data_IF_210001758180
#
_entry.id   IF_210001758180
#
_cell.length_a   1.000
_cell.length_b   1.000
_cell.length_c   1.000
_cell.angle_alpha   90.00
_cell.angle_beta   90.00
_cell.angle_gamma   90.00
#
_symmetry.space_group_name_H-M   'P 1'
#
loop_
_entity.id
_entity.type
_entity.pdbx_description
1 polymer ?
#
# COMPACT_ATOMS: atom_id res chain seq x y z
N UNK A 1 -21.63 -3.28 -25.94
CA UNK A 1 -20.32 -4.37 -26.50
C UNK A 1 -20.77 -5.45 -25.41
N UNK A 2 -20.71 -6.88 -25.90
CA UNK A 2 -20.64 -7.85 -24.95
C UNK A 2 -20.03 -8.00 -23.91
N UNK A 3 -19.51 -7.53 -22.67
CA UNK A 3 -18.90 -7.22 -21.90
C UNK A 3 -17.75 -8.41 -21.66
N UNK A 4 -18.10 -9.66 -21.52
CA UNK A 4 -17.52 -10.92 -21.66
C UNK A 4 -16.84 -11.30 -22.74
N UNK A 5 -16.55 -10.88 -23.79
CA UNK A 5 -16.34 -11.28 -25.25
C UNK A 5 -15.09 -10.69 -25.17
N UNK A 6 -13.92 -10.64 -24.73
CA UNK A 6 -12.22 -10.27 -24.76
C UNK A 6 -11.46 -10.10 -23.33
N UNK A 7 -11.67 -10.83 -22.31
CA UNK A 7 -10.97 -11.55 -21.16
C UNK A 7 -10.22 -13.08 -21.89
N UNK A 8 -9.05 -13.49 -21.45
CA UNK A 8 -8.57 -14.44 -21.70
C UNK A 8 -8.51 -15.44 -20.14
N UNK A 9 -8.56 -16.55 -19.85
CA UNK A 9 -8.62 -17.72 -18.95
C UNK A 9 -6.88 -17.43 -18.86
N UNK A 10 -6.46 -17.60 -17.35
CA UNK A 10 -4.88 -18.25 -16.69
C UNK A 10 -4.67 -19.00 -17.00
N UNK A 11 -3.46 -19.57 -16.76
CA UNK A 11 -2.99 -21.37 -16.61
C UNK A 11 -4.02 -22.02 -15.62
N UNK A 12 -4.59 -21.09 -14.83
CA UNK A 12 -5.37 -21.89 -13.82
C UNK A 12 -6.95 -21.93 -13.71
N UNK A 13 -7.38 -21.05 -15.29
CA UNK A 13 -8.62 -21.33 -15.86
C UNK A 13 -9.69 -19.70 -15.28
N UNK A 14 -9.10 -19.55 -14.30
CA UNK A 14 -9.38 -18.29 -14.03
C UNK A 14 -9.11 -17.03 -14.91
N UNK A 15 -10.30 -16.10 -14.95
CA UNK A 15 -9.98 -14.82 -15.90
C UNK A 15 -9.13 -14.07 -15.66
N UNK A 16 -8.16 -13.38 -16.54
CA UNK A 16 -7.04 -12.86 -16.43
C UNK A 16 -8.21 -11.33 -16.22
N UNK A 17 -7.15 -10.75 -15.08
CA UNK A 17 -7.86 -9.26 -14.88
C UNK A 17 -8.06 -8.10 -16.39
N UNK A 18 -8.54 -6.89 -16.57
CA UNK A 18 -8.60 -6.53 -17.75
C UNK A 18 -6.71 -5.94 -18.26
N UNK A 19 -6.33 -5.96 -17.23
CA UNK A 19 -4.64 -5.55 -17.56
C UNK A 19 -4.15 -6.62 -17.92
N UNK A 20 -4.51 -7.76 -18.59
CA UNK A 20 -3.54 -8.57 -19.08
C UNK A 20 -3.12 -8.28 -20.51
N UNK A 21 -3.23 -9.32 -21.29
CA UNK A 21 -2.42 -9.53 -22.97
C UNK A 21 -3.30 -8.72 -23.78
N UNK A 22 -4.82 -9.15 -23.35
CA UNK A 22 -5.56 -7.94 -24.08
C UNK A 22 -5.66 -5.91 -23.93
N UNK A 23 -5.45 -5.83 -22.74
CA UNK A 23 -5.79 -4.82 -21.88
C UNK A 23 -5.06 -3.67 -22.97
N UNK A 24 -3.62 -3.60 -23.62
CA UNK A 24 -3.22 -3.06 -24.42
C UNK A 24 -4.28 -2.67 -25.93
N UNK A 25 -4.74 -3.86 -25.83
CA UNK A 25 -5.83 -3.77 -27.49
C UNK A 25 -7.12 -3.24 -26.92
N UNK A 26 -7.96 -3.32 -25.70
CA UNK A 26 -9.02 -2.43 -25.00
C UNK A 26 -8.60 -1.16 -25.12
N UNK A 27 -7.40 -0.83 -24.04
CA UNK A 27 -7.22 0.62 -23.84
C UNK A 27 -6.03 1.57 -24.71
N UNK A 28 -5.24 0.78 -25.25
CA UNK A 28 -4.53 1.57 -26.24
C UNK A 28 -3.58 1.78 -25.07
N UNK A 29 -3.15 1.11 -24.19
CA UNK A 29 -1.76 1.71 -22.95
C UNK A 29 -1.08 -0.04 -22.97
N UNK A 30 -0.15 0.38 -22.20
CA UNK A 30 0.64 -1.03 -21.98
C UNK A 30 0.53 -0.72 -19.97
N UNK A 31 0.11 -2.32 -19.74
CA UNK A 31 -0.39 -2.34 -18.15
C UNK A 31 0.63 -1.89 -17.06
N UNK A 32 1.81 -1.89 -17.44
CA UNK A 32 3.15 -1.56 -16.77
C UNK A 32 2.92 -0.40 -16.58
N UNK A 33 2.26 0.58 -17.47
CA UNK A 33 2.38 2.11 -17.68
C UNK A 33 1.02 2.85 -16.70
N UNK A 34 0.11 1.98 -15.67
CA UNK A 34 -0.90 2.79 -15.65
C UNK A 34 -0.36 3.29 -14.19
N UNK A 35 0.92 2.89 -13.52
CA UNK A 35 1.63 3.66 -12.39
C UNK A 35 1.14 2.92 -11.31
N UNK A 36 1.09 1.73 -10.53
CA UNK A 36 0.82 1.22 -9.57
C UNK A 36 2.10 2.31 -8.17
N UNK A 37 1.54 2.18 -7.22
CA UNK A 37 1.89 2.73 -5.94
C UNK A 37 3.00 1.82 -4.90
N UNK A 38 4.16 1.51 -5.79
CA UNK A 38 4.86 0.22 -5.74
C UNK A 38 6.01 0.61 -5.83
N UNK A 39 7.39 0.24 -4.96
CA UNK A 39 8.67 0.42 -5.30
C UNK A 39 9.02 -0.06 -6.34
N UNK A 40 9.81 0.74 -7.48
CA UNK A 40 10.02 0.11 -8.59
C UNK A 40 12.18 0.13 -8.87
N UNK A 41 12.72 -1.64 -8.51
CA UNK A 41 14.39 -1.15 -8.25
C UNK A 41 14.92 -0.81 -9.36
N UNK A 42 14.16 -1.00 -10.67
CA UNK A 42 14.96 -0.58 -11.81
C UNK A 42 14.77 0.72 -12.97
N UNK A 43 13.79 1.73 -12.51
CA UNK A 43 12.86 2.48 -13.32
C UNK A 43 14.05 3.40 -12.87
N UNK A 44 14.01 4.88 -13.67
CA UNK A 44 14.38 6.20 -13.55
C UNK A 44 13.18 6.96 -12.62
N UNK A 45 12.05 6.36 -12.55
CA UNK A 45 10.92 7.01 -11.66
C UNK A 45 10.25 6.08 -10.68
N UNK A 46 10.68 6.19 -9.49
CA UNK A 46 10.02 4.96 -8.47
C UNK A 46 9.12 6.06 -7.71
N UNK A 47 7.83 5.67 -7.83
CA UNK A 47 6.11 6.34 -7.54
C UNK A 47 6.13 6.71 -5.79
N UNK A 48 6.93 5.72 -5.08
CA UNK A 48 6.81 5.84 -3.60
C UNK A 48 7.88 7.38 -3.67
N UNK A 49 8.63 7.59 -4.15
CA UNK A 49 10.07 8.66 -4.25
C UNK A 49 9.05 9.84 -4.99
N UNK A 50 8.57 9.64 -5.59
CA UNK A 50 7.90 10.62 -6.59
C UNK A 50 6.65 11.63 -6.02
N UNK A 51 6.11 10.77 -5.12
CA UNK A 51 5.00 11.05 -4.36
C UNK A 51 5.74 11.55 -3.27
N UNK A 52 6.71 11.57 -2.60
CA UNK A 52 7.35 11.85 -1.05
C UNK A 52 8.49 13.45 -1.22
N UNK A 53 8.92 13.56 -3.57
CA UNK A 53 8.94 14.42 -3.47
C UNK A 53 7.90 15.51 -4.07
N UNK A 54 6.95 15.60 -3.98
CA UNK A 54 6.10 16.04 -4.42
C UNK A 54 4.98 17.27 -3.27
N UNK A 55 5.14 15.71 -1.79
CA UNK A 55 4.68 16.49 -0.63
C UNK A 55 5.61 17.41 -0.07
N UNK A 56 7.02 16.66 0.28
CA UNK A 56 8.32 16.80 0.62
C UNK A 56 9.64 17.19 -0.23
N UNK A 57 9.64 18.58 -0.91
CA UNK A 57 10.64 19.27 -1.70
C UNK A 57 12.40 19.02 -0.87
N UNK A 58 12.91 18.28 -1.82
CA UNK A 58 14.20 18.15 -1.04
C UNK A 58 15.01 19.74 -0.94
N UNK A 59 14.90 20.43 -1.89
CA UNK A 59 15.19 22.23 -1.57
C UNK A 59 14.55 22.48 0.19
N UNK A 60 13.75 22.33 0.50
CA UNK A 60 13.36 22.82 1.97
C UNK A 60 13.35 21.81 3.05
N UNK A 61 13.52 20.84 2.65
CA UNK A 61 13.20 19.76 3.52
C UNK A 61 14.07 18.41 3.62
N UNK A 62 15.36 18.94 3.06
CA UNK A 62 16.12 17.94 2.56
C UNK A 62 16.36 16.90 1.92
N UNK A 63 17.38 16.00 1.43
CA UNK A 63 17.50 14.99 0.42
C UNK A 63 17.15 13.95 0.76
N UNK A 64 16.14 13.24 0.05
CA UNK A 64 15.56 11.81 0.58
C UNK A 64 16.57 10.95 0.24
N UNK A 65 17.28 10.18 1.18
CA UNK A 65 17.99 9.12 1.45
C UNK A 65 17.72 8.02 0.46
N UNK A 66 16.97 7.17 0.21
CA UNK A 66 16.87 6.23 -0.89
C UNK A 66 17.60 5.44 -0.72
N UNK A 67 16.75 3.72 -0.33
CA UNK A 67 16.74 2.35 -0.71
C UNK A 67 18.71 1.98 -0.61
N UNK A 68 19.45 2.38 0.01
CA UNK A 68 20.67 2.84 0.09
C UNK A 68 21.63 1.18 0.33
N UNK A 69 21.89 0.48 -0.54
CA UNK A 69 22.60 -1.00 -0.42
C UNK A 69 23.60 -0.31 0.20
N UNK A 70 24.22 -0.96 1.77
CA UNK A 70 24.76 -0.44 2.36
C UNK A 70 25.16 0.75 2.81
N UNK A 71 23.73 1.35 3.03
CA UNK A 71 23.95 2.30 4.52
C UNK A 71 22.62 2.22 5.30
N UNK A 72 22.89 1.43 6.13
CA UNK A 72 22.15 1.22 7.80
C UNK A 72 22.15 2.44 8.48
N UNK A 73 21.00 2.40 8.85
CA UNK A 73 21.06 3.41 9.92
C UNK A 73 22.52 3.53 10.79
N UNK A 74 22.87 2.83 11.36
CA UNK A 74 23.99 2.40 11.86
C UNK A 74 25.30 2.91 11.28
N UNK A 75 25.42 3.09 9.76
CA UNK A 75 26.59 3.92 9.32
C UNK A 75 26.35 4.76 8.85
N UNK A 76 24.88 5.26 9.04
CA UNK A 76 24.82 7.00 9.23
C UNK A 76 24.86 7.64 10.87
N UNK A 77 25.58 6.66 11.55
CA UNK A 77 26.46 7.00 13.14
C UNK A 77 25.28 6.62 13.90
N UNK A 78 23.63 6.11 13.62
CA UNK A 78 22.66 5.95 14.72
C UNK A 78 22.97 5.01 15.40
N UNK A 79 22.84 4.77 16.67
CA UNK A 79 22.77 4.06 17.94
C UNK A 79 21.94 3.67 18.51
N UNK A 80 21.72 2.16 19.49
CA UNK A 80 20.72 2.43 20.09
C UNK A 80 21.09 1.41 21.21
N UNK A 81 20.82 2.46 22.36
CA UNK A 81 21.72 1.27 24.07
C UNK A 81 21.22 0.02 24.32
N UNK A 82 21.78 -1.01 24.34
CA UNK A 82 21.53 -2.22 24.42
C UNK A 82 22.46 -2.69 25.69
N UNK A 83 22.16 -3.22 26.73
CA UNK A 83 22.68 -4.05 28.14
C UNK A 83 24.17 -2.67 28.24
N UNK A 84 23.93 -1.32 28.05
CA UNK A 84 24.80 -0.61 28.65
C UNK A 84 25.91 -0.34 26.93
N UNK A 85 25.74 -1.29 26.56
CA UNK A 85 26.77 -0.41 24.81
C UNK A 85 25.63 0.41 23.87
N UNK A 86 26.20 1.30 23.12
CA UNK A 86 25.80 1.50 22.06
C UNK A 86 26.16 0.87 20.42
N UNK A 87 24.83 0.28 20.28
CA UNK A 87 25.33 -0.53 19.26
C UNK A 87 24.91 0.05 17.81
N UNK A 88 24.85 -0.42 16.90
CA UNK A 88 24.18 0.22 15.29
C UNK A 88 23.49 -0.17 15.15
N UNK A 89 22.42 0.93 14.80
CA UNK A 89 21.03 0.13 14.01
C UNK A 89 20.93 -0.12 12.99
N UNK A 90 20.62 -1.32 12.88
CA UNK A 90 20.63 -2.56 11.69
C UNK A 90 19.90 -2.66 10.61
N UNK A 91 19.03 -1.62 10.71
CA UNK A 91 17.43 -0.66 9.92
C UNK A 91 18.22 -0.29 8.75
N UNK A 92 17.53 -0.78 7.78
CA UNK A 92 17.74 -0.02 6.51
C UNK A 92 16.73 0.95 5.59
N UNK A 93 16.26 2.15 5.90
CA UNK A 93 15.22 2.59 5.44
C UNK A 93 15.43 2.39 4.17
N UNK A 94 13.79 2.21 3.67
CA UNK A 94 13.24 2.32 1.93
C UNK A 94 13.31 3.77 1.37
N UNK A 95 13.20 4.87 2.46
CA UNK A 95 13.36 6.37 2.05
C UNK A 95 13.31 6.89 3.45
N UNK A 96 14.36 7.67 3.91
CA UNK A 96 14.78 8.54 4.79
C UNK A 96 14.83 9.99 4.69
N UNK A 97 14.38 10.71 5.26
CA UNK A 97 14.53 12.14 5.67
C UNK A 97 15.28 12.66 6.83
N UNK A 98 15.92 12.50 7.04
CA UNK A 98 17.18 12.57 7.82
C UNK A 98 16.63 13.78 8.65
N UNK A 99 16.38 15.34 8.38
CA UNK A 99 16.48 16.29 8.81
C UNK A 99 14.88 16.66 9.25
N UNK A 100 14.10 15.21 8.68
CA UNK A 100 12.57 15.22 9.51
C UNK A 100 12.64 14.44 10.76
N UNK A 101 13.96 13.01 10.55
CA UNK A 101 13.49 12.50 11.33
C UNK A 101 12.37 11.17 11.18
N UNK A 102 11.89 11.23 10.12
CA UNK A 102 10.84 10.84 8.91
C UNK A 102 11.45 9.71 7.90
N UNK A 103 10.72 7.89 8.31
CA UNK A 103 11.36 7.08 7.15
C UNK A 103 9.92 6.89 7.01
N UNK A 104 9.90 6.63 5.52
CA UNK A 104 8.73 5.65 4.46
C UNK A 104 9.43 4.48 4.63
N UNK A 105 8.60 3.36 4.72
CA UNK A 105 8.92 1.96 4.52
C UNK A 105 7.87 1.00 3.44
N UNK A 106 8.23 0.31 2.98
CA UNK A 106 7.04 -0.10 2.02
C UNK A 106 6.98 -1.70 2.23
N UNK A 107 5.81 -1.79 2.56
CA UNK A 107 5.69 -3.30 3.53
C UNK A 107 5.14 -4.35 2.38
N UNK A 108 5.70 -4.88 1.68
CA UNK A 108 5.59 -5.94 0.85
C UNK A 108 4.90 -7.28 1.28
N UNK A 109 4.74 -7.79 0.73
CA UNK A 109 3.75 -8.95 0.86
C UNK A 109 4.43 -10.37 2.29
N UNK A 110 5.62 -10.09 2.33
CA UNK A 110 6.52 -11.14 2.90
C UNK A 110 6.46 -10.78 4.30
N UNK A 111 5.86 -9.48 4.61
CA UNK A 111 5.62 -8.64 6.18
C UNK A 111 3.92 -9.38 6.31
N UNK A 112 3.41 -9.77 5.94
CA UNK A 112 1.75 -10.80 6.34
C UNK A 112 1.84 -12.30 6.32
N UNK A 113 3.04 -12.76 5.65
CA UNK A 113 3.39 -14.35 5.20
C UNK A 113 3.95 -14.66 6.32
N UNK A 114 5.34 -13.80 6.91
CA UNK A 114 6.34 -14.32 7.35
C UNK A 114 6.04 -14.03 8.61
N UNK A 115 6.52 -15.05 9.87
CA UNK A 115 5.94 -14.40 11.17
C UNK A 115 6.98 -14.05 11.79
N UNK A 116 8.45 -14.64 11.69
CA UNK A 116 9.64 -14.46 11.69
C UNK A 116 9.99 -13.04 11.01
N UNK A 117 9.89 -12.62 10.08
CA UNK A 117 9.86 -11.19 9.65
C UNK A 117 8.96 -10.14 10.04
N UNK A 118 7.89 -10.22 10.66
CA UNK A 118 6.99 -9.27 11.48
C UNK A 118 7.83 -9.17 13.06
N UNK A 119 8.14 -10.24 13.04
CA UNK A 119 8.69 -10.26 14.90
C UNK A 119 10.23 -9.22 14.38
N UNK A 120 10.76 -9.89 13.85
CA UNK A 120 12.02 -8.83 13.37
C UNK A 120 11.86 -7.25 13.13
N UNK A 121 10.70 -6.99 12.24
CA UNK A 121 10.11 -5.78 11.64
C UNK A 121 9.67 -4.98 13.51
N UNK A 122 8.75 -5.59 14.45
CA UNK A 122 8.82 -5.28 15.62
C UNK A 122 9.84 -4.80 16.42
N UNK A 123 10.55 -6.02 16.61
CA UNK A 123 12.07 -5.52 17.30
C UNK A 123 12.91 -4.38 16.82
N UNK A 124 12.50 -4.15 15.20
CA UNK A 124 13.49 -3.49 14.80
C UNK A 124 12.88 -1.91 15.41
N UNK A 125 11.55 -1.92 14.87
CA UNK A 125 10.65 -0.56 15.66
C UNK A 125 10.65 0.13 16.81
N UNK A 126 10.63 -1.30 17.57
CA UNK A 126 10.70 -1.02 18.99
C UNK A 126 12.53 -0.41 19.56
N UNK A 127 13.38 -0.32 18.90
CA UNK A 127 14.91 0.24 18.69
C UNK A 127 14.55 1.49 18.53
N UNK A 128 13.90 2.07 18.05
CA UNK A 128 13.79 3.11 17.18
C UNK A 128 13.64 4.12 18.26
N UNK A 129 12.72 3.81 19.44
CA UNK A 129 12.58 4.32 20.61
C UNK A 129 13.73 4.75 21.83
N UNK A 130 14.69 4.51 21.71
CA UNK A 130 15.97 4.50 22.39
C UNK A 130 17.24 5.07 21.31
N UNK A 131 16.97 5.61 20.31
CA UNK A 131 18.29 5.68 19.14
C UNK A 131 18.68 6.79 19.35
N UNK A 132 20.21 6.91 18.97
CA UNK A 132 21.24 8.32 19.74
C UNK A 132 21.65 8.64 17.77
N UNK A 133 22.47 9.73 17.84
CA UNK A 133 23.38 10.15 16.83
C UNK A 133 24.20 11.15 17.79
N UNK A 134 25.69 10.23 17.41
CA UNK A 134 26.79 11.42 18.44
C UNK A 134 26.52 11.63 19.74
N UNK A 135 25.76 10.62 20.14
CA UNK A 135 25.39 10.57 22.04
C UNK A 135 23.88 11.46 22.63
N UNK A 136 23.91 12.29 21.87
CA UNK A 136 22.89 12.64 21.56
C UNK A 136 20.94 12.25 21.22
N UNK A 137 20.36 11.54 22.10
CA UNK A 137 18.96 11.38 21.90
C UNK A 137 18.21 11.92 20.18
N UNK A 138 17.88 10.77 19.75
CA UNK A 138 17.14 11.12 18.56
C UNK A 138 15.87 10.46 18.28
N UNK A 139 14.77 11.22 17.36
CA UNK A 139 13.39 10.42 17.22
C UNK A 139 13.33 10.22 15.92
N UNK A 140 13.23 9.16 15.59
CA UNK A 140 12.71 8.74 14.36
C UNK A 140 11.16 7.85 14.23
N UNK A 141 10.25 8.47 13.18
CA UNK A 141 9.17 8.08 13.13
C UNK A 141 8.89 7.33 11.72
N UNK A 142 8.41 6.24 11.25
CA UNK A 142 8.37 5.41 10.53
C UNK A 142 6.88 5.24 10.11
N UNK A 143 6.62 5.67 8.60
CA UNK A 143 5.38 5.88 7.89
C UNK A 143 5.34 4.38 7.05
N UNK A 144 4.61 3.58 7.43
CA UNK A 144 4.48 2.35 6.54
C UNK A 144 3.81 2.23 5.06
N UNK A 145 3.62 1.73 4.64
CA UNK A 145 3.18 1.86 3.11
C UNK A 145 2.73 0.17 2.78
N UNK A 146 1.72 -0.15 3.14
CA UNK A 146 1.24 -1.55 3.01
C UNK A 146 1.11 -1.61 1.31
N UNK A 147 1.55 -2.75 0.87
CA UNK A 147 1.60 -3.01 -0.51
C UNK A 147 0.18 -3.08 -1.39
N UNK A 148 -0.90 -3.21 -0.93
CA UNK A 148 -1.89 -3.06 -1.35
C UNK A 148 -2.49 -1.32 -1.43
N UNK A 149 -1.88 -0.60 -0.70
CA UNK A 149 -2.10 0.91 -0.71
C UNK A 149 -1.93 1.89 -2.51
N UNK A 150 -2.63 2.38 -2.98
CA UNK A 150 -2.52 3.33 -3.60
C UNK A 150 -3.10 4.64 -3.62
N UNK A 151 -2.16 5.85 -4.17
CA UNK A 151 -1.76 6.60 -3.44
C UNK A 151 -3.47 7.73 -4.29
N UNK A 152 -4.55 7.18 -3.83
CA UNK A 152 -5.79 7.88 -3.51
C UNK A 152 -5.53 9.29 -2.45
N UNK A 153 -6.87 10.39 -2.79
CA UNK A 153 -6.88 11.56 -2.06
C UNK A 153 -6.70 11.36 -0.68
N UNK A 154 -7.40 10.31 0.27
CA UNK A 154 -8.00 10.20 1.70
C UNK A 154 -6.37 9.46 2.16
N UNK A 155 -5.73 8.61 1.52
CA UNK A 155 -4.39 7.48 1.37
C UNK A 155 -3.26 8.84 1.50
N UNK A 156 -3.46 9.94 0.80
CA UNK A 156 -2.35 10.87 0.26
C UNK A 156 -2.55 12.08 1.98
N UNK A 157 -3.76 11.99 2.29
CA UNK A 157 -4.00 13.09 3.61
C UNK A 157 -3.35 12.20 4.69
N UNK A 158 -4.13 11.04 4.56
CA UNK A 158 -3.59 10.13 5.70
C UNK A 158 -2.05 10.43 6.28
N UNK A 159 -1.33 9.87 5.00
CA UNK A 159 0.20 9.65 4.98
C UNK A 159 1.08 10.94 4.93
N UNK A 160 0.51 12.10 4.60
CA UNK A 160 1.05 13.27 4.46
C UNK A 160 0.80 14.74 5.14
N UNK A 161 -0.43 14.49 5.75
CA UNK A 161 -0.71 15.39 6.90
C UNK A 161 -1.62 14.90 8.22
N UNK A 162 -2.15 13.48 8.31
CA UNK A 162 -2.86 13.41 9.33
C UNK A 162 -1.48 12.46 10.16
N UNK A 163 -0.81 11.41 9.91
CA UNK A 163 0.03 10.96 10.44
C UNK A 163 1.60 12.12 10.38
N UNK A 164 1.54 12.98 9.71
CA UNK A 164 2.61 13.88 10.03
C UNK A 164 2.23 15.38 10.96
N UNK A 165 1.21 15.55 11.35
CA UNK A 165 0.57 15.82 12.30
C UNK A 165 0.53 15.47 13.83
N UNK A 166 0.28 14.05 13.85
CA UNK A 166 0.41 13.13 14.60
C UNK A 166 1.83 13.05 15.47
N UNK A 167 2.58 12.81 14.22
CA UNK A 167 4.33 12.79 14.83
C UNK A 167 5.10 14.05 15.44
N UNK A 168 4.07 15.35 14.49
CA UNK A 168 4.87 16.69 15.51
C UNK A 168 4.65 16.73 16.41
N UNK A 169 3.96 15.97 17.04
CA UNK A 169 3.97 16.14 18.77
C UNK A 169 6.01 15.86 19.25
N UNK A 170 5.78 14.57 18.49
CA UNK A 170 7.44 14.39 18.98
C UNK A 170 8.44 15.28 17.90
N UNK A 171 8.38 15.58 16.82
CA UNK A 171 8.95 15.74 15.79
C UNK A 171 8.76 17.41 15.30
N UNK A 172 9.14 18.16 16.38
CA UNK A 172 9.06 19.53 16.18
C UNK A 172 9.46 20.26 15.01
N UNK A 173 10.75 19.96 14.19
CA UNK A 173 10.87 19.79 12.85
C UNK A 173 9.97 19.77 11.85
N UNK A 174 8.69 18.60 12.08
CA UNK A 174 7.35 18.69 10.99
C UNK A 174 6.65 19.67 11.24
N UNK A 175 5.80 20.15 9.96
CA UNK A 175 4.81 21.03 10.28
C UNK A 175 3.51 20.82 10.63
N UNK A 176 3.25 21.50 11.87
CA UNK A 176 1.85 21.31 11.85
C UNK A 176 0.67 21.19 11.71
N UNK A 177 0.50 21.78 10.21
CA UNK A 177 -0.59 21.53 9.55
C UNK A 177 -0.41 20.42 8.48
N UNK A 178 0.83 19.57 8.23
CA UNK A 178 1.37 18.78 7.34
C UNK A 178 1.60 19.10 6.09
N UNK A 179 2.28 18.39 5.42
CA UNK A 179 2.86 18.44 3.89
C UNK A 179 1.76 18.70 3.08
N UNK A 180 0.21 18.07 3.56
CA UNK A 180 -0.84 17.53 1.81
C UNK A 180 -1.30 19.07 1.44
N UNK A 181 -1.43 18.73 0.52
CA UNK A 181 -2.32 20.14 -0.28
C UNK A 181 -2.89 19.82 -1.72
N UNK A 182 -4.28 19.82 -1.74
CA UNK A 182 -4.45 19.50 -2.93
C UNK A 182 -4.08 19.47 -4.80
N UNK A 183 -3.40 21.02 -4.46
CA UNK A 183 -2.23 20.81 -5.70
C UNK A 183 -1.22 20.01 -5.83
N UNK A 184 -0.60 19.79 -4.58
CA UNK A 184 0.46 19.18 -4.12
C UNK A 184 0.09 17.30 -4.65
N UNK A 185 -1.33 17.36 -4.32
CA UNK A 185 -2.06 15.88 -4.68
C UNK A 185 -2.14 15.45 -6.01
N UNK A 186 -2.46 16.72 -6.47
CA UNK A 186 -3.18 16.48 -8.31
C UNK A 186 -1.45 16.53 -8.80
N UNK A 187 -0.78 16.54 -8.49
CA UNK A 187 0.90 17.07 -9.28
C UNK A 187 1.92 15.87 -8.87
N UNK A 188 1.41 14.95 -7.82
CA UNK A 188 1.97 13.99 -7.83
C UNK A 188 1.26 12.42 -8.29
N UNK A 189 -0.19 12.51 -8.62
CA UNK A 189 -0.85 11.93 -9.17
C UNK A 189 -0.60 11.52 -10.56
N UNK A 190 -0.71 13.13 -11.24
CA UNK A 190 -0.20 13.36 -12.66
C UNK A 190 1.34 12.27 -12.83
N UNK A 191 1.87 12.46 -12.08
CA UNK A 191 3.22 12.08 -12.18
C UNK A 191 3.48 10.42 -12.24
N UNK A 192 2.81 10.00 -11.34
CA UNK A 192 2.88 8.30 -10.82
C UNK A 192 1.77 7.81 -11.95
N UNK A 193 0.40 8.00 -12.00
CA UNK A 193 -0.52 7.09 -12.92
C UNK A 193 -1.02 8.05 -13.95
N UNK A 194 -1.80 7.11 -15.01
CA UNK A 194 -1.85 7.43 -16.06
C UNK A 194 -3.90 7.06 -16.38
N UNK A 195 -4.02 7.82 -16.89
CA UNK A 195 -5.55 7.36 -17.75
C UNK A 195 -5.40 6.01 -18.48
N UNK A 196 -6.23 4.93 -18.13
CA UNK A 196 -6.15 3.90 -18.83
C UNK A 196 -6.56 3.89 -20.28
N UNK A 197 -7.03 4.89 -20.60
CA UNK A 197 -7.52 4.73 -22.01
C UNK A 197 -7.00 5.89 -22.87
N UNK A 198 -6.30 7.29 -22.69
CA UNK A 198 -5.47 7.59 -23.02
C UNK A 198 -3.99 7.56 -22.91
N UNK A 199 -3.92 6.88 -21.86
CA UNK A 199 -1.98 6.88 -21.63
C UNK A 199 -2.08 8.49 -20.88
N UNK A 200 -2.18 9.51 -21.11
CA UNK A 200 -1.84 10.58 -20.41
C UNK A 200 -1.70 10.56 -18.56
N UNK A 201 -1.31 11.38 -18.17
CA UNK A 201 -0.96 11.69 -17.02
C UNK A 201 -2.50 11.59 -16.35
N UNK A 202 -3.00 11.05 -14.86
CA UNK A 202 -4.30 10.88 -14.69
C UNK A 202 -4.43 12.67 -14.24
N UNK A 203 -5.56 13.04 -13.93
CA UNK A 203 -6.10 14.34 -13.12
C UNK A 203 -7.48 14.13 -12.47
N UNK A 204 -8.04 13.02 -12.32
CA UNK A 204 -9.08 13.07 -11.91
C UNK A 204 -8.76 11.99 -10.94
N UNK A 205 -9.34 11.60 -9.83
CA UNK A 205 -9.13 10.53 -8.30
C UNK A 205 -9.89 9.60 -8.99
N UNK A 206 -10.86 9.61 -9.74
CA UNK A 206 -11.29 8.17 -10.53
C UNK A 206 -10.92 7.27 -11.51
N UNK A 207 -9.58 7.60 -11.84
CA UNK A 207 -8.43 7.51 -12.81
C UNK A 207 -8.25 6.53 -11.96
N UNK A 208 -7.43 7.01 -10.76
CA UNK A 208 -6.65 6.15 -10.16
C UNK A 208 -6.86 4.67 -9.26
N UNK A 209 -6.05 3.41 -9.78
CA UNK A 209 -6.16 2.30 -9.05
C UNK A 209 -6.62 2.56 -7.62
N UNK A 210 -7.93 1.29 -6.94
CA UNK A 210 -7.87 1.63 -5.76
C UNK A 210 -7.30 0.97 -5.05
N UNK A 211 -6.72 0.64 -3.81
CA UNK A 211 -6.28 0.16 -2.43
C UNK A 211 -6.91 -1.29 -2.81
N UNK A 212 -6.05 -2.25 -2.97
CA UNK A 212 -6.37 -3.78 -2.97
C UNK A 212 -5.16 -4.56 -4.05
N UNK A 213 -5.46 -5.67 -3.95
CA UNK A 213 -4.54 -6.73 -4.70
C UNK A 213 -4.71 -7.09 -6.26
N UNK A 214 -4.69 -5.78 -6.74
CA UNK A 214 -5.42 -5.91 -8.87
C UNK A 214 -4.57 -7.00 -9.08
N UNK A 215 -3.12 -7.07 -8.81
CA UNK A 215 -1.71 -8.00 -10.07
C UNK A 215 -1.54 -8.98 -9.06
N UNK A 216 -1.49 -8.82 -8.01
CA UNK A 216 -1.26 -9.76 -6.58
C UNK A 216 -1.46 -10.93 -6.56
N UNK A 217 -0.93 -11.94 -6.31
CA UNK A 217 -1.39 -13.63 -6.18
C UNK A 217 -1.49 -13.60 -4.45
N UNK A 218 -0.70 -13.01 -3.96
CA UNK A 218 -0.01 -12.81 -2.53
C UNK A 218 -1.34 -11.41 -1.83
N UNK A 219 -2.47 -12.66 -1.17
CA UNK A 219 -3.69 -12.16 -0.30
C UNK A 219 -3.80 -13.21 0.74
N UNK A 220 -5.21 -13.12 1.39
CA UNK A 220 -5.17 -13.62 2.71
C UNK A 220 -5.07 -15.15 2.62
N UNK A 221 -5.56 -15.43 1.60
CA UNK A 221 -5.31 -17.11 1.58
C UNK A 221 -3.79 -17.39 1.78
N UNK A 222 -2.82 -16.64 1.84
CA UNK A 222 -1.56 -17.28 1.60
C UNK A 222 -0.72 -16.46 2.85
N UNK A 223 -1.10 -15.70 3.71
CA UNK A 223 -1.03 -15.04 4.72
C UNK A 223 -0.82 -15.86 5.84
N UNK A 224 0.23 -15.66 6.40
CA UNK A 224 0.06 -16.90 7.98
C UNK A 224 -1.16 -16.17 8.83
N UNK A 225 -1.19 -16.69 9.63
CA UNK A 225 -2.56 -16.29 10.99
C UNK A 225 -2.12 -14.61 11.29
N UNK A 226 -1.09 -14.50 11.86
CA UNK A 226 -0.80 -13.20 12.68
C UNK A 226 -0.89 -12.79 11.19
N UNK A 227 -0.58 -13.12 10.27
CA UNK A 227 -0.31 -11.90 8.92
C UNK A 227 -1.23 -11.58 8.71
N UNK A 228 -2.67 -12.10 9.20
CA UNK A 228 -3.84 -11.39 8.60
C UNK A 228 -4.55 -10.72 9.73
N UNK A 229 -3.99 -10.96 11.07
CA UNK A 229 -4.20 -10.08 12.32
C UNK A 229 -3.83 -8.59 11.78
N UNK A 230 -2.57 -8.51 11.57
CA UNK A 230 -2.23 -7.38 11.32
C UNK A 230 -2.30 -6.65 10.15
N UNK A 231 -2.95 -7.30 9.23
CA UNK A 231 -3.80 -6.88 8.00
C UNK A 231 -4.82 -6.24 8.26
N UNK A 232 -5.58 -6.60 9.27
CA UNK A 232 -6.80 -6.25 10.12
C UNK A 232 -6.89 -4.95 11.02
N UNK A 233 -5.45 -5.18 11.86
CA UNK A 233 -5.06 -4.13 12.53
C UNK A 233 -4.46 -3.17 11.84
N UNK A 234 -4.33 -3.36 10.12
CA UNK A 234 -3.61 -2.39 9.21
C UNK A 234 -4.93 -1.20 8.82
N UNK A 235 -6.23 -1.80 8.98
CA UNK A 235 -7.16 -1.01 9.04
C UNK A 235 -8.57 -0.93 10.40
N UNK A 236 -7.77 -0.95 10.75
CA UNK A 236 -8.10 -0.58 12.56
C UNK A 236 -7.36 0.80 13.61
N UNK A 237 -8.11 0.88 14.23
CA UNK A 237 -7.63 1.90 15.31
C UNK A 237 -7.12 1.03 16.32
N UNK A 238 -5.83 0.99 16.17
CA UNK A 238 -5.14 0.10 16.72
C UNK A 238 -4.58 1.23 18.06
N UNK A 239 -4.59 1.01 19.31
CA UNK A 239 -4.70 2.16 20.51
C UNK A 239 -3.50 2.72 20.92
N UNK A 240 -2.19 2.49 19.81
CA UNK A 240 -1.18 2.79 20.13
C UNK A 240 -1.51 3.90 18.97
N UNK A 241 -2.18 5.31 19.44
CA UNK A 241 -1.80 6.70 19.41
C UNK A 241 -1.43 7.49 17.76
N UNK A 242 -1.76 6.40 17.11
CA UNK A 242 -1.87 7.12 15.36
C UNK A 242 -3.58 7.45 15.12
N UNK A 243 -3.98 8.46 14.37
CA UNK A 243 -5.18 8.51 13.63
C UNK A 243 -5.11 7.25 12.74
N UNK A 244 -6.96 7.05 12.74
CA UNK A 244 -7.29 5.94 12.37
C UNK A 244 -6.80 6.32 10.54
N UNK A 245 -6.34 4.82 9.86
CA UNK A 245 -6.52 4.93 8.10
C UNK A 245 -7.66 5.35 7.83
N UNK A 246 -7.92 6.03 6.47
CA UNK A 246 -9.35 5.66 5.53
C UNK A 246 -9.58 4.84 5.54
N UNK A 247 -11.44 4.53 6.20
CA UNK A 247 -12.19 3.20 6.02
C UNK A 247 -12.47 2.86 4.48
N UNK A 248 -11.94 3.46 3.44
CA UNK A 248 -11.58 3.26 2.11
C UNK A 248 -10.91 2.64 1.65
N UNK A 249 -9.67 2.69 2.15
CA UNK A 249 -8.54 1.29 2.02
C UNK A 249 -9.09 -0.04 2.37
N UNK A 250 -9.70 -0.06 4.12
CA UNK A 250 -10.54 -1.44 3.77
C UNK A 250 -11.45 -1.73 3.36
N UNK A 251 -12.67 -1.29 2.48
CA UNK A 251 -13.75 -0.97 1.62
C UNK A 251 -12.82 -1.94 0.16
N UNK A 252 -11.94 -0.90 -0.23
CA UNK A 252 -11.50 -1.33 -1.69
C UNK A 252 -11.24 -2.51 -1.48
N UNK A 253 -9.73 -2.88 -0.41
CA UNK A 253 -9.62 -3.98 -0.03
C UNK A 253 -10.74 -5.29 -0.64
N UNK A 254 -11.48 -5.20 0.63
CA UNK A 254 -12.29 -6.22 0.76
C UNK A 254 -12.98 -6.07 -1.30
N UNK A 255 -13.44 -5.11 -1.67
CA UNK A 255 -13.84 -5.41 -2.87
C UNK A 255 -12.58 -5.88 -3.79
N UNK A 256 -11.83 -5.46 -3.61
CA UNK A 256 -10.67 -6.15 -4.91
C UNK A 256 -11.02 -7.73 -4.44
N UNK A 257 -11.09 -8.32 -3.27
CA UNK A 257 -11.15 -9.57 -3.11
C UNK A 257 -12.36 -9.91 -3.69
N UNK A 258 -13.83 -9.62 -3.69
CA UNK A 258 -14.78 -10.29 -4.14
C UNK A 258 -14.77 -10.02 -5.67
N UNK A 259 -14.19 -8.90 -6.23
CA UNK A 259 -13.99 -9.06 -7.71
C UNK A 259 -12.99 -10.30 -8.29
N UNK A 260 -12.08 -10.49 -7.37
CA UNK A 260 -11.31 -12.41 -8.00
C UNK A 260 -12.29 -13.54 -7.43
N UNK A 261 -13.02 -13.16 -6.67
CA UNK A 261 -14.06 -14.37 -6.28
C UNK A 261 -15.09 -14.25 -7.64
N UNK A 262 -15.72 -13.27 -8.20
CA UNK A 262 -16.29 -13.22 -9.41
C UNK A 262 -15.61 -14.00 -10.75
N UNK A 263 -14.02 -13.88 -10.91
CA UNK A 263 -13.80 -14.15 -11.85
C UNK A 263 -13.29 -15.56 -11.90
N UNK A 264 -13.28 -16.06 -10.75
CA UNK A 264 -13.29 -17.24 -10.33
C UNK A 264 -14.43 -18.41 -10.57
N UNK A 265 -15.71 -17.67 -9.87
CA UNK A 265 -17.29 -18.19 -10.37
C UNK A 265 -17.51 -18.03 -11.91
N UNK A 266 -16.92 -17.43 -12.64
CA UNK A 266 -17.38 -16.96 -14.01
C UNK A 266 -16.12 -18.42 -14.62
N UNK A 267 -15.78 -18.39 -14.03
CA UNK A 267 -14.50 -19.64 -14.69
C UNK A 267 -15.06 -20.83 -14.56
N UNK A 268 -16.08 -21.13 -13.95
CA UNK A 268 -16.88 -22.13 -13.37
C UNK A 268 -16.03 -22.96 -12.25
N UNK A 269 -15.24 -22.32 -11.12
CA UNK A 269 -14.63 -22.98 -10.57
C UNK A 269 -14.89 -22.75 -9.41
N UNK A 270 -16.16 -22.97 -8.92
CA UNK A 270 -16.89 -22.41 -7.36
C UNK A 270 -16.16 -22.93 -5.93
N UNK A 271 -15.27 -23.86 -6.59
CA UNK A 271 -14.80 -24.52 -4.99
C UNK A 271 -13.02 -23.92 -4.97
N UNK A 272 -13.25 -23.22 -6.10
CA UNK A 272 -11.23 -22.01 -5.22
C UNK A 272 -11.66 -20.99 -5.09
N UNK A 273 -12.45 -20.51 -3.92
CA UNK A 273 -12.69 -19.48 -3.40
C UNK A 273 -11.21 -19.35 -2.01
N UNK A 274 -11.04 -20.56 -1.42
CA UNK A 274 -9.57 -20.42 -0.58
C UNK A 274 -8.32 -19.91 -1.09
N UNK A 275 -8.36 -20.12 -2.66
CA UNK A 275 -7.78 -19.09 -3.38
C UNK A 275 -7.36 -17.99 -2.89
N UNK A 276 -8.49 -17.27 -2.54
CA UNK A 276 -8.34 -15.36 -2.32
C UNK A 276 -8.49 -15.67 -0.60
N UNK A 277 -9.56 -15.97 -0.15
CA UNK A 277 -10.00 -16.26 0.81
C UNK A 277 -9.57 -17.26 2.19
N UNK A 278 -9.17 -16.62 3.37
CA UNK A 278 -8.56 -17.67 4.21
C UNK A 278 -9.60 -18.98 4.31
N UNK A 279 -10.10 -19.92 4.22
CA UNK A 279 -11.00 -21.25 3.81
C UNK A 279 -9.83 -22.18 3.53
N UNK A 280 -10.48 -23.35 4.53
CA UNK A 280 -10.08 -24.57 4.56
C UNK A 280 -10.37 -24.82 3.21
N UNK A 281 -9.00 -25.51 2.56
CA UNK A 281 -9.75 -26.44 1.08
C UNK A 281 -10.50 -27.34 1.41
N UNK A 282 -11.31 -27.13 -0.15
CA UNK A 282 -12.68 -27.87 -0.34
C UNK A 282 -13.30 -27.55 0.15
N UNK A 283 -13.62 -26.67 1.46
CA UNK A 283 -14.75 -26.62 2.47
C UNK A 283 -14.68 -24.82 2.56
N UNK A 284 -16.08 -24.31 2.41
CA UNK A 284 -16.38 -22.70 3.24
C UNK A 284 -15.79 -22.68 4.71
N UNK A 285 -15.12 -23.45 5.50
CA UNK A 285 -15.00 -23.46 6.64
C UNK A 285 -13.90 -22.43 6.51
N UNK A 286 -13.76 -21.18 7.29
CA UNK A 286 -12.57 -20.62 7.61
C UNK A 286 -11.45 -20.97 8.27
N UNK A 287 -10.51 -20.87 8.18
CA UNK A 287 -9.54 -20.97 9.43
C UNK A 287 -9.04 -19.10 9.71
N UNK A 288 -9.57 -18.30 9.62
CA UNK A 288 -9.55 -16.84 9.89
C UNK A 288 -11.07 -16.38 10.19
N UNK A 289 -11.72 -16.73 11.17
CA UNK A 289 -12.60 -16.10 11.42
C UNK A 289 -12.79 -14.56 11.47
N UNK A 290 -12.25 -14.11 12.24
CA UNK A 290 -12.09 -12.32 12.16
C UNK A 290 -11.99 -11.87 10.57
N UNK A 291 -11.30 -12.38 9.91
CA UNK A 291 -11.13 -12.10 8.47
C UNK A 291 -12.31 -12.34 7.85
N UNK A 292 -12.81 -13.43 7.82
CA UNK A 292 -14.09 -13.56 7.34
C UNK A 292 -15.36 -12.78 7.81
N UNK A 293 -15.57 -12.58 9.09
CA UNK A 293 -16.91 -11.44 9.23
C UNK A 293 -16.38 -10.26 8.72
N UNK A 294 -15.37 -9.46 8.86
CA UNK A 294 -14.92 -8.80 8.53
C UNK A 294 -14.94 -8.33 7.06
N UNK A 295 -14.79 -9.59 6.24
CA UNK A 295 -15.14 -9.23 4.80
C UNK A 295 -16.59 -9.29 4.32
N UNK A 296 -17.22 -10.12 5.25
CA UNK A 296 -19.16 -10.18 4.95
C UNK A 296 -19.44 -8.97 5.42
N UNK A 297 -19.33 -8.19 6.52
CA UNK A 297 -19.38 -7.04 7.11
C UNK A 297 -19.04 -6.09 5.51
N UNK A 298 -18.13 -6.14 4.96
CA UNK A 298 -17.71 -5.06 3.58
C UNK A 298 -18.61 -5.37 2.95
N UNK A 299 -18.71 -6.45 2.55
CA UNK A 299 -19.60 -6.78 1.18
C UNK A 299 -21.04 -6.55 1.31
N UNK A 300 -21.99 -6.84 2.67
CA UNK A 300 -23.10 -6.59 2.54
C UNK A 300 -23.83 -4.95 3.46
N UNK A 301 -22.14 -4.27 3.48
CA UNK A 301 -22.45 -2.78 3.56
C UNK A 301 -21.97 -2.13 3.08
N UNK A 302 -21.93 -2.57 1.72
CA UNK A 302 -21.15 -1.72 0.25
C UNK A 302 -21.75 -0.34 0.33
N UNK A 303 -20.34 0.38 0.68
CA UNK A 303 -20.63 1.86 0.47
C UNK A 303 -20.05 2.19 -0.92
N UNK A 304 -20.72 3.01 -1.25
CA UNK A 304 -20.20 3.29 -3.18
C UNK A 304 -19.22 4.90 -3.03
N UNK A 305 -19.14 5.45 -2.29
CA UNK A 305 -18.72 6.34 -1.96
C UNK A 305 -17.09 6.25 -1.74
N UNK A 306 -16.94 5.14 -1.09
CA UNK A 306 -15.69 4.66 -1.26
C UNK A 306 -15.12 3.80 -2.40
N UNK A 307 -15.86 3.29 -3.57
CA UNK A 307 -15.73 2.36 -4.17
C UNK A 307 -15.20 2.85 -6.03
N UNK A 308 -14.94 4.57 -5.64
CA UNK A 308 -14.84 5.11 -7.10
C UNK A 308 -13.51 5.00 -7.72
N UNK A 309 -12.33 4.73 -7.18
CA UNK A 309 -11.46 4.30 -8.00
C UNK A 309 -11.25 3.07 -8.90
N UNK A 310 -10.17 2.54 -9.79
CA UNK A 310 -10.30 2.04 -11.01
C UNK A 310 -10.29 0.11 -10.01
N UNK A 311 -11.03 -0.77 -10.12
CA UNK A 311 -10.59 -1.95 -9.86
C UNK A 311 -10.41 -2.49 -11.16
N UNK A 312 -8.86 -2.87 -11.25
CA UNK A 312 -8.89 -3.68 -12.74
C UNK A 312 -9.61 -4.66 -13.00
N UNK A 313 -10.17 -5.70 -12.05
CA UNK A 313 -11.38 -7.27 -12.23
C UNK A 313 -12.84 -6.77 -12.87
N UNK A 314 -13.26 -4.87 -12.65
CA UNK A 314 -14.51 -4.69 -12.61
C UNK A 314 -14.49 -3.71 -14.10
N UNK A 315 -15.32 -3.82 -14.81
CA UNK A 315 -15.38 -3.38 -15.85
C UNK A 315 -15.83 -1.92 -15.58
N UNK A 316 -17.27 -1.76 -14.98
CA UNK A 316 -17.96 -0.35 -14.74
C UNK A 316 -16.87 0.51 -14.17
N UNK A 317 -16.00 0.09 -13.27
CA UNK A 317 -15.32 1.26 -12.23
C UNK A 317 -13.95 1.10 -13.72
N UNK A 318 -13.92 0.42 -14.86
CA UNK A 318 -12.44 0.66 -15.69
C UNK A 318 -13.48 1.87 -16.56
N UNK A 319 -14.38 1.40 -17.01
CA UNK A 319 -14.88 2.30 -18.17
C UNK A 319 -15.02 3.83 -17.72
N UNK A 320 -15.94 4.08 -16.81
CA UNK A 320 -15.87 5.11 -15.98
C UNK A 320 -14.83 6.12 -16.59
N UNK A 321 -13.75 5.54 -16.61
CA UNK A 321 -12.38 6.34 -17.08
C UNK A 321 -12.13 6.61 -18.26
N UNK A 322 -13.01 6.13 -19.23
CA UNK A 322 -13.00 6.57 -20.60
C UNK A 322 -13.28 8.22 -21.08
N UNK A 323 -13.80 8.99 -20.14
CA UNK A 323 -13.79 10.18 -20.48
C UNK A 323 -12.83 11.01 -21.06
#
# INVERSE_FOLDING_TARGET
MNTNSKRRKNVDNIYHHYLGNEFKKIFKVKKNQIGWFEPKKKQKKDPIKVAIDCFIPEKKYGKILVGLPGKTLGKLGYKYKSNSKHTPVGMTPDYFIEKLGLVFEFDGPVHYQNTFKMLKDQKKYNKLDSIELNGEPKIIRVIRIPYYWQLTKDVAKYMFDDLVKHFSKDLKNLPKDGFYSDEKYFKAISKIHKNLFTGKPATLEHELPACGIHVSMEGPARFCWQGIDKLLDDFDKNDLLKPPPPKSIEHQYMWCLKYWLNDIEQSGNKNMEWLILPLKKDSKTPWHERFMDRYNDNINNRKEEYLQNVFARDYDSVIRTKK
#
